data_IF_509142566234
#
_entry.id   IF_509142566234
#
_cell.length_a   1.000
_cell.length_b   1.000
_cell.length_c   1.000
_cell.angle_alpha   90.00
_cell.angle_beta   90.00
_cell.angle_gamma   90.00
#
_symmetry.space_group_name_H-M   'P 1'
#
loop_
_entity.id
_entity.type
_entity.pdbx_description
1 polymer ?
#
# COMPACT_ATOMS: atom_id res chain seq x y z
N UNK A 1 0.84 4.42 -1.08
CA UNK A 1 0.99 3.29 -1.99
C UNK A 1 1.79 3.54 -3.24
N UNK A 2 1.91 4.01 -4.16
CA UNK A 2 2.77 4.08 -5.80
C UNK A 2 4.36 5.07 -5.56
N UNK A 3 3.58 5.79 -4.10
CA UNK A 3 5.38 6.54 -3.70
C UNK A 3 5.78 5.35 -3.03
N UNK A 4 5.23 4.66 -2.14
CA UNK A 4 5.73 3.61 -1.47
C UNK A 4 6.50 2.77 -2.13
N UNK A 5 5.52 2.23 -2.64
CA UNK A 5 6.14 0.71 -4.02
C UNK A 5 7.65 1.74 -4.98
N UNK A 6 7.04 2.80 -4.88
CA UNK A 6 8.27 3.30 -6.04
C UNK A 6 9.44 3.95 -4.95
N UNK A 7 9.72 4.16 -4.29
CA UNK A 7 10.67 3.99 -3.29
C UNK A 7 10.99 3.20 -2.56
N UNK A 8 10.22 1.88 -2.58
CA UNK A 8 10.91 0.59 -1.42
C UNK A 8 11.63 0.01 -2.98
N UNK A 9 11.83 0.28 -3.94
CA UNK A 9 12.35 -0.37 -5.18
C UNK A 9 13.61 0.91 -5.90
N UNK A 10 13.62 1.76 -5.13
CA UNK A 10 14.79 2.60 -5.56
C UNK A 10 16.33 1.80 -4.87
N UNK A 11 17.20 2.30 -4.93
CA UNK A 11 18.63 2.26 -4.19
C UNK A 11 18.92 2.96 -2.85
N UNK A 12 18.62 2.40 -1.72
CA UNK A 12 18.39 3.14 -0.46
C UNK A 12 20.08 3.48 -0.46
N UNK A 13 20.79 4.52 -0.83
CA UNK A 13 22.13 4.83 -0.45
C UNK A 13 21.98 5.76 0.48
N UNK A 14 23.00 6.46 0.94
CA UNK A 14 23.33 7.56 2.15
C UNK A 14 22.55 9.19 1.54
N UNK A 15 22.01 9.51 0.46
CA UNK A 15 20.99 10.09 -0.35
C UNK A 15 19.81 9.90 0.01
N UNK A 16 19.42 8.66 -0.19
CA UNK A 16 17.85 8.35 -0.19
C UNK A 16 17.52 8.60 1.18
N UNK A 17 18.40 7.51 1.86
CA UNK A 17 18.28 7.71 3.48
C UNK A 17 18.30 9.25 3.94
N UNK A 18 18.93 10.06 3.69
CA UNK A 18 19.04 11.36 4.22
C UNK A 18 17.41 12.36 3.70
N UNK A 19 17.07 11.79 2.51
CA UNK A 19 16.48 12.49 1.52
C UNK A 19 14.59 12.27 2.04
N UNK A 20 14.50 10.98 2.71
CA UNK A 20 13.81 10.64 3.71
C UNK A 20 13.89 10.45 5.17
N UNK A 21 14.64 11.43 5.34
CA UNK A 21 14.73 11.63 6.89
C UNK A 21 15.11 10.35 7.81
N UNK A 22 16.09 9.06 7.43
CA UNK A 22 16.33 8.16 8.33
C UNK A 22 17.47 8.55 8.95
N UNK A 23 18.29 8.03 10.16
CA UNK A 23 19.38 8.37 10.83
C UNK A 23 19.66 6.78 10.74
N UNK A 24 20.42 6.72 9.85
CA UNK A 24 21.46 5.58 9.87
C UNK A 24 21.74 4.43 11.00
N UNK A 25 21.00 4.04 11.85
CA UNK A 25 21.54 3.35 13.23
C UNK A 25 20.80 1.82 13.04
N UNK A 26 20.06 1.54 12.38
CA UNK A 26 19.40 0.24 12.20
C UNK A 26 18.77 -0.18 11.07
N UNK A 27 19.03 0.02 9.73
CA UNK A 27 17.90 -0.26 8.51
C UNK A 27 18.25 -2.14 8.41
N UNK A 28 17.20 -2.51 8.14
CA UNK A 28 17.67 -3.62 7.06
C UNK A 28 18.51 -3.88 5.70
N UNK A 29 18.95 -4.85 5.69
CA UNK A 29 20.47 -4.90 4.66
C UNK A 29 19.22 -4.50 3.06
N UNK A 30 19.83 -3.95 2.40
CA UNK A 30 19.23 -3.37 1.12
C UNK A 30 19.10 -4.67 -0.10
N UNK A 31 17.84 -4.43 -0.25
CA UNK A 31 17.59 -5.98 -1.15
C UNK A 31 18.37 -5.95 -2.60
N UNK A 32 18.69 -6.82 -2.59
CA UNK A 32 19.70 -7.40 -4.09
C UNK A 32 18.58 -7.18 -5.32
N UNK A 33 18.49 -6.43 -5.74
CA UNK A 33 17.62 -6.21 -6.79
C UNK A 33 18.16 -5.70 -8.13
N UNK A 34 17.77 -6.51 -9.45
CA UNK A 34 18.17 -6.25 -10.86
C UNK A 34 17.55 -4.94 -11.71
N UNK A 35 18.12 -4.41 -12.08
CA UNK A 35 17.54 -2.77 -12.96
C UNK A 35 16.27 -2.92 -13.79
N UNK A 36 15.65 -4.25 -13.74
CA UNK A 36 14.31 -4.53 -14.36
C UNK A 36 13.37 -4.24 -12.98
N UNK A 37 13.79 -5.29 -12.07
CA UNK A 37 13.27 -5.30 -10.71
C UNK A 37 12.88 -3.98 -10.60
N UNK A 38 13.98 -2.70 -9.86
CA UNK A 38 13.75 -1.75 -10.30
C UNK A 38 12.48 -0.11 -10.66
N UNK A 39 12.05 -1.09 -11.74
CA UNK A 39 11.30 -0.39 -11.96
C UNK A 39 9.94 -0.59 -12.44
N UNK A 40 9.75 -2.07 -11.62
CA UNK A 40 8.19 -2.04 -11.53
C UNK A 40 6.89 -1.28 -11.15
N UNK A 41 7.75 -0.45 -10.32
CA UNK A 41 6.52 0.35 -9.74
C UNK A 41 6.89 2.09 -10.41
N UNK A 42 7.16 2.06 -11.57
CA UNK A 42 7.40 2.91 -12.58
C UNK A 42 6.11 3.02 -13.69
N UNK A 43 5.88 1.66 -14.24
CA UNK A 43 5.19 1.41 -15.16
C UNK A 43 4.12 0.43 -15.10
N UNK A 44 3.13 1.16 -14.07
CA UNK A 44 1.76 1.15 -13.80
C UNK A 44 0.71 1.29 -15.52
N UNK A 45 0.09 -0.53 -14.98
CA UNK A 45 -0.85 -0.52 -16.13
C UNK A 45 -2.52 0.40 -16.06
N UNK A 46 -2.44 1.51 -16.91
CA UNK A 46 -3.53 2.63 -16.86
C UNK A 46 -4.45 1.93 -17.21
N UNK A 47 -5.01 0.69 -18.05
CA UNK A 47 -6.11 0.36 -18.82
C UNK A 47 -6.05 0.99 -20.26
N UNK A 48 -7.02 0.29 -20.99
CA UNK A 48 -6.82 1.01 -22.61
C UNK A 48 -5.39 0.74 -23.42
N UNK A 49 -4.58 0.04 -22.67
CA UNK A 49 -3.14 -0.49 -23.38
C UNK A 49 -2.24 0.71 -22.89
N UNK A 50 -2.63 1.64 -22.12
CA UNK A 50 -1.73 2.11 -21.31
C UNK A 50 -0.90 2.19 -20.22
N UNK A 51 0.47 2.39 -20.39
CA UNK A 51 0.86 2.28 -18.81
C UNK A 51 1.44 3.78 -18.72
N UNK A 52 2.41 3.91 -17.43
CA UNK A 52 2.64 5.00 -17.19
C UNK A 52 2.87 5.34 -15.72
N UNK A 53 3.84 6.16 -14.74
CA UNK A 53 4.22 6.44 -13.65
C UNK A 53 3.47 6.40 -12.55
N UNK A 54 2.11 6.77 -12.45
CA UNK A 54 0.70 6.40 -11.95
C UNK A 54 -0.16 5.94 -12.25
N UNK A 55 -1.40 5.76 -11.59
CA UNK A 55 -2.44 5.09 -11.63
C UNK A 55 -3.10 5.40 -10.76
N UNK A 56 -4.79 5.30 -11.21
CA UNK A 56 -5.83 5.45 -9.83
C UNK A 56 -6.05 4.25 -8.58
N UNK A 57 -6.53 4.83 -7.90
CA UNK A 57 -6.87 3.38 -7.35
C UNK A 57 -6.91 2.38 -7.88
N UNK A 58 -8.57 2.42 -8.21
CA UNK A 58 -9.03 1.76 -9.20
C UNK A 58 -8.46 0.80 -10.26
N UNK A 59 -7.24 1.51 -10.80
CA UNK A 59 -6.77 0.85 -11.96
C UNK A 59 -5.55 0.51 -11.24
N UNK A 60 -5.30 0.18 -9.95
CA UNK A 60 -4.02 -0.19 -9.30
C UNK A 60 -4.75 -1.37 -9.15
N UNK A 61 -5.97 -1.67 -8.89
CA UNK A 61 -6.68 -2.74 -7.88
C UNK A 61 -7.42 -4.10 -9.70
N UNK A 62 -7.73 -3.30 -9.91
CA UNK A 62 -8.12 -3.58 -11.62
C UNK A 62 -6.95 -4.25 -12.44
N UNK A 63 -5.84 -3.70 -12.47
CA UNK A 63 -4.87 -4.49 -13.46
C UNK A 63 -3.63 -4.37 -12.74
N UNK A 64 -3.01 -3.95 -11.69
CA UNK A 64 -2.04 -3.93 -11.48
C UNK A 64 -2.10 -5.03 -10.27
N UNK A 65 -2.91 -5.96 -9.78
CA UNK A 65 -3.15 -6.58 -8.44
C UNK A 65 -4.04 -8.23 -8.86
N UNK A 66 -3.83 -8.65 -8.53
CA UNK A 66 -4.59 -9.60 -8.23
C UNK A 66 -5.16 -9.76 -6.43
N UNK A 67 -6.36 -10.32 -6.67
CA UNK A 67 -7.17 -11.04 -5.80
C UNK A 67 -6.93 -11.93 -4.94
N UNK A 68 -7.19 -11.59 -3.67
CA UNK A 68 -6.39 -12.60 -2.69
C UNK A 68 -7.71 -13.07 -1.82
N UNK A 69 -8.68 -12.37 -1.42
CA UNK A 69 -9.56 -12.60 -0.37
C UNK A 69 -10.62 -11.25 0.48
N UNK A 70 -11.20 -11.87 1.31
CA UNK A 70 -11.83 -11.54 2.12
C UNK A 70 -12.15 -11.56 3.02
N UNK A 71 -10.96 -12.19 3.69
CA UNK A 71 -10.35 -13.35 5.30
C UNK A 71 -9.41 -12.29 5.46
N UNK A 72 -8.63 -11.25 6.54
CA UNK A 72 -7.62 -10.16 6.99
C UNK A 72 -6.60 -11.56 7.01
N UNK A 73 -6.72 -12.94 7.41
CA UNK A 73 -5.64 -13.90 7.78
C UNK A 73 -5.13 -13.82 6.97
N UNK A 74 -5.56 -14.14 5.56
CA UNK A 74 -5.08 -14.47 4.12
C UNK A 74 -3.79 -13.22 3.84
N UNK A 75 -4.11 -12.34 4.39
CA UNK A 75 -2.79 -11.20 3.66
C UNK A 75 -1.15 -11.03 4.48
N UNK A 76 -0.90 -10.66 3.27
CA UNK A 76 1.04 -10.88 3.46
C UNK A 76 1.44 -9.17 3.38
N UNK A 77 2.56 -9.01 4.64
CA UNK A 77 2.83 -7.86 4.52
C UNK A 77 3.03 -7.31 2.81
N UNK A 78 3.09 -5.89 2.41
CA UNK A 78 2.78 -5.22 1.69
C UNK A 78 1.28 -5.33 0.59
N UNK A 79 0.45 -6.57 0.96
CA UNK A 79 -1.16 -6.66 0.81
C UNK A 79 -1.58 -4.72 0.90
N UNK A 80 -2.56 -4.82 -0.12
CA UNK A 80 -3.67 -3.77 -0.11
C UNK A 80 -4.84 -4.09 0.51
N UNK A 81 -5.33 -3.60 1.61
CA UNK A 81 -6.89 -3.90 2.36
C UNK A 81 -7.74 -2.83 1.11
N UNK A 82 -8.21 -3.26 0.51
CA UNK A 82 -9.13 -2.19 -0.12
C UNK A 82 -10.38 -1.85 0.36
N UNK A 83 -10.87 -0.73 0.11
CA UNK A 83 -12.30 -0.67 0.57
C UNK A 83 -13.22 0.73 -0.40
N UNK A 84 -14.18 0.58 -0.61
CA UNK A 84 -15.28 1.23 -1.20
C UNK A 84 -16.05 2.51 -0.85
N UNK A 85 -15.78 3.36 -0.89
CA UNK A 85 -16.93 4.27 -0.39
C UNK A 85 -17.61 5.32 -1.05
N UNK A 86 -17.82 4.46 -1.80
CA UNK A 86 -18.68 5.33 -3.42
C UNK A 86 -17.95 6.31 -3.81
N UNK A 87 -17.62 7.87 -3.65
CA UNK A 87 -17.16 8.59 -4.60
C UNK A 87 -15.24 8.53 -4.06
N UNK A 88 -15.24 8.15 -3.01
CA UNK A 88 -14.04 7.84 -2.78
C UNK A 88 -12.92 6.26 -2.62
N UNK A 89 -12.18 5.83 -3.19
CA UNK A 89 -11.72 4.59 -3.03
C UNK A 89 -10.45 4.78 -2.10
N UNK A 90 -10.41 4.08 -1.60
CA UNK A 90 -9.13 3.92 -0.18
C UNK A 90 -8.63 3.10 -0.11
N UNK A 91 -7.20 2.97 0.64
CA UNK A 91 -6.28 1.60 0.40
C UNK A 91 -5.56 1.74 1.70
N UNK A 92 -5.56 1.05 2.20
CA UNK A 92 -4.54 0.65 3.79
C UNK A 92 -3.90 -0.55 3.44
N UNK A 93 -2.64 -0.34 3.83
CA UNK A 93 -1.30 -1.36 3.80
C UNK A 93 -0.99 -2.50 4.76
N UNK A 94 -1.04 -3.89 4.44
CA UNK A 94 -1.25 -4.67 6.07
C UNK A 94 0.06 -5.01 6.30
N UNK A 95 0.76 -4.61 7.17
CA UNK A 95 2.36 -4.75 7.99
C UNK A 95 2.48 -5.82 8.49
N UNK A 96 1.69 -7.17 8.28
CA UNK A 96 2.11 -8.24 9.49
C UNK A 96 0.89 -8.09 10.49
N UNK A 97 1.38 -6.71 11.27
CA UNK A 97 0.53 -6.57 12.32
C UNK A 97 -0.31 -5.38 12.98
N UNK A 98 0.06 -4.75 11.61
CA UNK A 98 -0.18 -3.48 11.80
C UNK A 98 -0.84 -2.99 10.20
N UNK A 99 -1.98 -2.13 10.17
CA UNK A 99 -2.40 -1.43 9.11
C UNK A 99 -2.07 0.01 9.00
N UNK A 100 -1.78 0.21 7.65
CA UNK A 100 -0.75 1.89 7.64
C UNK A 100 -2.08 2.03 6.49
N UNK A 101 -2.44 3.28 7.15
CA UNK A 101 -2.96 4.36 6.28
C UNK A 101 -2.87 5.75 6.02
N UNK A 102 -3.96 6.43 5.24
CA UNK A 102 -3.42 7.87 5.08
C UNK A 102 -4.64 8.78 5.17
N UNK A 103 -4.80 9.72 5.89
CA UNK A 103 -6.31 10.18 6.24
C UNK A 103 -5.75 11.83 5.67
N UNK A 104 -5.10 12.15 4.78
CA UNK A 104 -4.48 13.86 4.94
C UNK A 104 -3.74 14.38 6.31
N UNK A 105 -3.28 15.08 5.34
CA UNK A 105 -2.86 16.37 6.47
C UNK A 105 -3.82 17.20 7.50
N UNK A 106 -3.82 17.06 8.53
CA UNK A 106 -4.19 17.84 9.63
C UNK A 106 -4.10 19.45 9.19
N UNK A 107 -2.42 19.33 9.33
CA UNK A 107 -1.61 20.15 9.88
C UNK A 107 -0.43 20.72 8.72
N UNK A 108 0.07 21.60 8.19
CA UNK A 108 1.86 21.75 7.45
C UNK A 108 2.43 20.70 8.23
N UNK A 109 2.48 20.17 9.35
CA UNK A 109 3.50 19.24 9.92
C UNK A 109 3.11 17.61 10.05
N UNK A 110 1.82 17.61 9.96
CA UNK A 110 0.98 16.11 9.68
C UNK A 110 1.17 15.03 8.28
N UNK A 111 1.95 14.59 8.31
CA UNK A 111 1.91 13.67 7.28
C UNK A 111 1.38 12.65 6.57
N UNK A 112 -0.20 12.95 7.20
CA UNK A 112 -1.44 12.07 7.60
C UNK A 112 -1.44 10.50 7.52
N UNK A 113 0.08 10.14 7.48
CA UNK A 113 -0.15 8.54 7.15
C UNK A 113 -0.44 8.18 8.87
N UNK A 114 -0.47 6.68 9.28
CA UNK A 114 -1.16 6.76 10.57
C UNK A 114 -0.89 5.26 10.73
N UNK A 115 -0.97 3.99 11.81
CA UNK A 115 -0.77 2.77 11.82
C UNK A 115 -1.53 2.88 13.18
N UNK A 116 -2.18 1.43 12.45
CA UNK A 116 -3.28 0.28 14.47
C UNK A 116 -2.90 -0.62 14.02
N UNK A 117 -3.47 -1.34 15.36
CA UNK A 117 -2.73 -2.67 15.35
C UNK A 117 -4.47 -3.09 14.39
N UNK A 118 -4.56 -4.94 13.80
CA UNK A 118 -5.68 -5.52 13.34
C UNK A 118 -6.46 -5.26 14.54
N UNK A 119 -6.28 -5.69 15.27
CA UNK A 119 -7.07 -5.86 16.79
C UNK A 119 -7.97 -4.23 17.35
N UNK A 120 -7.29 -3.28 17.28
CA UNK A 120 -7.67 -2.08 17.33
C UNK A 120 -8.60 -1.35 16.07
N UNK A 121 -8.07 -1.98 14.56
CA UNK A 121 -8.71 -1.83 13.85
C UNK A 121 -10.35 -2.43 13.79
N UNK A 122 -10.53 -3.58 14.66
CA UNK A 122 -11.37 -4.42 14.61
C UNK A 122 -12.25 -3.95 15.69
N UNK A 123 -11.85 -2.87 16.64
CA UNK A 123 -13.30 -2.40 17.48
C UNK A 123 -13.31 -0.64 17.03
N UNK A 124 -13.15 -0.57 15.91
CA UNK A 124 -13.67 1.04 15.96
C UNK A 124 -15.13 1.11 15.83
N UNK A 125 -15.43 2.77 16.03
CA UNK A 125 -16.93 2.96 16.00
C UNK A 125 -17.60 2.50 14.33
N UNK A 126 -16.51 3.21 13.75
CA UNK A 126 -16.39 4.05 12.17
C UNK A 126 -16.55 1.91 11.53
N UNK A 127 -17.52 1.49 11.51
CA UNK A 127 -17.38 -0.11 10.94
C UNK A 127 -17.22 0.33 9.48
N UNK A 128 -17.39 1.39 8.57
CA UNK A 128 -16.72 1.23 7.46
C UNK A 128 -15.45 1.05 7.13
N UNK A 129 -14.34 1.05 8.19
CA UNK A 129 -13.08 0.83 7.84
C UNK A 129 -12.70 -0.83 8.49
N UNK A 130 -13.68 -1.55 8.88
CA UNK A 130 -13.64 -2.78 9.09
C UNK A 130 -13.08 -3.43 8.20
N UNK A 131 -12.16 -4.47 7.56
CA UNK A 131 -12.04 -5.29 6.79
C UNK A 131 -12.07 -6.63 7.22
N UNK A 132 -14.11 -7.01 7.29
CA UNK A 132 -14.65 -8.27 7.51
C UNK A 132 -15.65 -8.60 5.88
N UNK A 133 -15.84 -9.36 5.62
CA UNK A 133 -16.72 -9.99 4.86
C UNK A 133 -18.08 -9.55 5.20
N UNK A 134 -18.60 -9.15 6.41
CA UNK A 134 -19.97 -8.62 6.59
C UNK A 134 -19.83 -6.98 6.14
N UNK A 135 -18.85 -6.36 6.32
CA UNK A 135 -18.55 -4.81 5.83
C UNK A 135 -18.50 -4.62 4.21
N UNK A 136 -19.94 -4.19 3.51
CA UNK A 136 -20.12 -3.53 2.23
C UNK A 136 -18.84 -3.24 1.61
N UNK A 137 -18.23 -2.21 2.58
CA UNK A 137 -17.51 -1.27 1.91
C UNK A 137 -15.56 -1.97 1.67
N UNK A 138 -15.60 -3.04 2.19
CA UNK A 138 -14.71 -4.34 2.41
C UNK A 138 -14.78 -4.44 1.04
N UNK A 139 -14.09 -4.26 -0.39
CA UNK A 139 -14.01 -5.27 -1.70
C UNK A 139 -12.91 -6.33 -1.36
N UNK A 140 -12.13 -6.26 -0.60
CA UNK A 140 -11.09 -7.38 0.21
C UNK A 140 -9.50 -7.07 -0.03
N UNK A 141 -9.12 -7.78 -0.21
CA UNK A 141 -7.24 -8.19 -0.29
C UNK A 141 -6.71 -8.42 -1.72
N UNK A 142 -6.04 -7.53 -1.87
CA UNK A 142 -5.07 -7.28 -3.14
C UNK A 142 -3.89 -7.48 -3.35
N UNK A 143 -3.10 -8.50 -3.91
CA UNK A 143 -1.16 -8.36 -3.86
C UNK A 143 -1.01 -7.39 -5.20
N UNK A 144 -0.14 -6.44 -4.97
CA UNK A 144 0.58 -6.43 -6.32
C UNK A 144 0.85 -7.42 -7.09
N UNK A 145 1.16 -7.60 -8.88
CA UNK A 145 1.51 -8.32 -9.13
C UNK A 145 2.61 -8.47 -9.54
N UNK A 146 3.66 -8.19 -9.04
CA UNK A 146 5.32 -8.29 -8.86
C UNK A 146 5.33 -8.99 -7.97
N UNK A 147 4.76 -8.91 -6.59
CA UNK A 147 4.81 -9.46 -5.22
C UNK A 147 4.35 -10.89 -5.10
N UNK A 148 3.41 -11.46 -6.28
CA UNK A 148 2.45 -12.61 -6.12
C UNK A 148 3.34 -13.64 -6.96
N UNK A 149 4.30 -12.84 -7.66
CA UNK A 149 5.52 -13.70 -8.79
C UNK A 149 6.26 -14.74 -7.49
#
# INVERSE_FOLDING_TARGET
MRFAANETLKVHDSKWLKSNGFSSQYLPPEMTLTPGQRQLAQNWNQGNGKTGPYVTAINLIQYNSQFIGQDINQALPGDMIFFDQGDAQHLMVWMGRYVIYHTGSATKTDNGMRAVSLQQLMTWKDTRWIPNDSNPNFIGIYRLNFLAR
#
